data_IF_739211891035
#
_entry.id   IF_739211891035
#
_cell.length_a   1.000
_cell.length_b   1.000
_cell.length_c   1.000
_cell.angle_alpha   90.00
_cell.angle_beta   90.00
_cell.angle_gamma   90.00
#
_symmetry.space_group_name_H-M   'P 1'
#
loop_
_entity.id
_entity.type
_entity.pdbx_description
1 polymer ?
#
# COMPACT_ATOMS: atom_id res chain seq x y z
N UNK A 1 -27.03 13.08 23.87
CA UNK A 1 -25.95 12.86 23.97
C UNK A 1 -25.24 13.16 23.05
N UNK A 2 -24.72 14.65 22.82
CA UNK A 2 -24.30 15.45 21.71
C UNK A 2 -22.42 14.64 21.65
N UNK A 3 -22.13 14.11 20.38
CA UNK A 3 -20.93 13.45 19.84
C UNK A 3 -20.71 14.78 19.44
N UNK A 4 -19.73 15.63 20.21
CA UNK A 4 -18.33 16.81 20.02
C UNK A 4 -17.68 16.07 18.84
N UNK A 5 -17.83 17.01 17.50
CA UNK A 5 -16.78 17.04 16.59
C UNK A 5 -15.20 17.57 17.40
N UNK A 6 -14.15 16.61 16.59
CA UNK A 6 -12.80 17.89 17.34
C UNK A 6 -12.72 18.84 16.30
N UNK A 7 -12.41 19.52 17.35
CA UNK A 7 -12.12 20.83 16.74
C UNK A 7 -11.15 21.32 15.33
N UNK A 8 -11.64 22.72 14.31
CA UNK A 8 -10.88 22.63 13.37
C UNK A 8 -8.77 22.84 13.82
N UNK A 9 -8.49 21.93 13.31
CA UNK A 9 -6.43 22.14 13.71
C UNK A 9 -6.09 23.49 13.46
N UNK A 10 -6.28 24.60 14.05
CA UNK A 10 -5.22 26.00 13.94
C UNK A 10 -4.22 26.32 13.14
N UNK A 11 -4.55 27.04 11.80
CA UNK A 11 -3.87 27.21 11.10
C UNK A 11 -2.14 27.92 11.83
N UNK A 12 -1.28 27.53 11.86
CA UNK A 12 -0.38 27.83 12.19
C UNK A 12 1.04 26.51 11.66
N UNK A 13 0.56 25.94 11.21
CA UNK A 13 1.51 25.15 9.55
C UNK A 13 1.71 26.41 9.24
N UNK A 14 3.45 26.84 9.63
CA UNK A 14 4.38 27.95 9.27
C UNK A 14 4.71 27.22 8.07
N UNK A 15 4.63 28.03 6.87
CA UNK A 15 5.87 27.96 5.69
C UNK A 15 7.21 28.20 6.38
N UNK A 16 8.27 26.48 6.15
CA UNK A 16 9.11 26.85 5.57
C UNK A 16 9.80 25.51 4.57
N UNK A 17 9.98 25.77 3.72
CA UNK A 17 10.72 24.86 2.88
C UNK A 17 12.61 24.30 3.27
N UNK A 18 11.87 23.67 4.64
CA UNK A 18 12.82 22.65 4.80
C UNK A 18 12.56 21.67 5.73
N UNK A 19 12.56 20.42 4.25
CA UNK A 19 12.35 19.00 4.89
C UNK A 19 12.22 18.72 6.02
N UNK A 20 10.94 18.56 6.87
CA UNK A 20 10.68 18.35 7.82
C UNK A 20 11.85 16.81 8.58
N UNK A 21 12.74 16.95 9.58
CA UNK A 21 13.44 15.42 10.40
C UNK A 21 12.52 14.10 9.78
N UNK A 22 10.82 13.72 10.38
CA UNK A 22 10.39 12.76 9.93
C UNK A 22 10.03 12.45 9.04
N UNK A 23 9.47 13.89 7.78
CA UNK A 23 9.54 13.43 6.20
C UNK A 23 10.68 12.46 5.88
N UNK A 24 12.07 13.45 6.18
CA UNK A 24 13.31 12.85 5.74
C UNK A 24 13.38 11.13 5.66
N UNK A 25 13.15 10.78 6.81
CA UNK A 25 13.48 9.46 7.74
C UNK A 25 12.21 8.73 7.36
N UNK A 26 10.88 8.78 6.90
CA UNK A 26 10.05 8.17 6.17
C UNK A 26 10.44 8.15 4.43
N UNK A 27 10.94 9.16 4.00
CA UNK A 27 11.63 8.72 2.52
C UNK A 27 12.22 8.02 2.80
N UNK A 28 13.65 8.16 3.31
CA UNK A 28 14.74 7.06 3.28
C UNK A 28 14.01 5.76 3.50
N UNK A 29 13.49 5.18 4.52
CA UNK A 29 12.89 4.46 4.77
C UNK A 29 11.74 3.63 3.64
N UNK A 30 11.28 4.47 3.00
CA UNK A 30 10.47 4.22 1.41
C UNK A 30 11.64 3.76 0.41
N UNK A 31 12.66 4.26 0.49
CA UNK A 31 13.56 3.88 -1.03
C UNK A 31 14.03 2.72 -0.77
N UNK A 32 14.44 2.58 0.82
CA UNK A 32 15.28 1.13 1.17
C UNK A 32 14.21 0.21 0.74
N UNK A 33 12.68 0.27 1.46
CA UNK A 33 11.66 -0.91 0.88
C UNK A 33 12.41 -1.13 -0.56
N UNK A 34 11.63 -0.01 -1.57
CA UNK A 34 11.82 -0.17 -3.08
C UNK A 34 12.96 -0.75 -3.79
N UNK A 35 14.11 -0.50 -2.67
CA UNK A 35 15.24 -1.33 -3.39
C UNK A 35 15.42 -2.64 -2.83
N UNK A 36 15.28 -3.28 -2.11
CA UNK A 36 14.68 -4.48 -1.25
C UNK A 36 14.03 -5.33 -2.53
N UNK A 37 13.00 -4.14 -3.13
CA UNK A 37 11.82 -5.15 -3.79
C UNK A 37 12.38 -5.03 -5.13
N UNK A 38 12.93 -4.23 -6.03
CA UNK A 38 13.51 -4.17 -7.26
C UNK A 38 15.20 -5.12 -7.00
N UNK A 39 16.21 -5.38 -6.21
CA UNK A 39 16.57 -6.50 -6.05
C UNK A 39 15.96 -7.66 -5.91
N UNK A 40 14.43 -7.78 -4.99
CA UNK A 40 14.36 -9.07 -5.07
C UNK A 40 13.90 -9.63 -6.55
N UNK A 41 13.30 -8.83 -7.42
CA UNK A 41 12.77 -8.92 -8.18
C UNK A 41 13.89 -9.08 -9.41
N UNK A 42 14.65 -8.93 -9.52
CA UNK A 42 15.99 -9.09 -10.48
C UNK A 42 15.98 -10.18 -10.09
N UNK A 43 16.94 -10.32 -9.04
CA UNK A 43 16.99 -11.97 -8.75
C UNK A 43 16.32 -13.42 -8.67
N UNK A 44 14.88 -12.84 -8.69
CA UNK A 44 14.02 -13.89 -9.34
C UNK A 44 13.92 -14.08 -10.54
N UNK A 45 13.90 -12.84 -11.40
CA UNK A 45 13.89 -12.84 -13.14
C UNK A 45 15.40 -13.42 -13.52
N UNK A 46 16.41 -13.85 -13.03
CA UNK A 46 17.40 -14.58 -13.17
C UNK A 46 17.25 -15.74 -12.57
N UNK A 47 16.99 -16.57 -11.38
CA UNK A 47 16.69 -17.84 -11.07
C UNK A 47 15.10 -18.20 -12.95
N UNK A 48 14.48 -17.62 -12.35
CA UNK A 48 13.33 -17.91 -13.42
C UNK A 48 13.70 -18.20 -14.60
N UNK A 49 14.83 -17.39 -14.94
CA UNK A 49 15.35 -17.54 -16.95
C UNK A 49 16.23 -19.29 -16.94
N UNK A 50 17.05 -19.49 -15.66
CA UNK A 50 17.43 -20.88 -15.99
C UNK A 50 16.85 -22.37 -15.33
N UNK A 51 15.48 -22.15 -15.41
CA UNK A 51 14.50 -23.48 -15.15
C UNK A 51 13.57 -23.35 -16.14
N UNK A 52 13.79 -23.82 -17.42
CA UNK A 52 12.63 -24.09 -18.41
C UNK A 52 11.74 -24.94 -18.07
N UNK A 53 11.67 -25.56 -16.87
CA UNK A 53 10.00 -26.18 -16.49
C UNK A 53 9.17 -25.17 -15.68
N UNK A 54 9.75 -23.53 -15.73
CA UNK A 54 8.86 -23.46 -14.49
C UNK A 54 7.47 -22.82 -15.34
N UNK A 55 6.89 -22.94 -14.67
CA UNK A 55 5.30 -22.84 -14.86
C UNK A 55 4.77 -22.00 -13.91
N UNK A 56 4.40 -20.97 -14.30
CA UNK A 56 4.23 -19.47 -13.36
C UNK A 56 2.51 -19.66 -13.08
N UNK A 57 2.61 -20.24 -12.22
CA UNK A 57 1.27 -20.49 -11.28
C UNK A 57 0.91 -19.38 -10.50
N UNK A 58 -0.11 -18.73 -11.03
CA UNK A 58 -0.54 -17.61 -10.58
C UNK A 58 -0.96 -17.43 -8.96
N UNK A 59 -1.45 -18.22 -8.68
CA UNK A 59 -2.06 -18.78 -7.23
C UNK A 59 -0.65 -19.44 -6.58
N UNK A 60 0.72 -19.31 -6.89
CA UNK A 60 1.93 -19.17 -5.81
C UNK A 60 1.56 -18.02 -5.11
N UNK A 61 1.89 -17.87 -3.86
CA UNK A 61 2.51 -16.90 -3.04
C UNK A 61 3.89 -16.56 -3.23
N UNK A 62 4.61 -15.70 -4.23
CA UNK A 62 5.92 -15.97 -4.31
C UNK A 62 6.17 -16.15 -3.28
N UNK A 63 7.49 -17.25 -2.75
CA UNK A 63 8.39 -17.67 -1.99
C UNK A 63 8.52 -16.79 -1.44
N UNK A 64 8.93 -16.11 -0.06
CA UNK A 64 9.30 -15.02 0.70
C UNK A 64 10.74 -15.48 1.00
N UNK A 65 11.58 -16.48 -0.17
CA UNK A 65 13.00 -17.01 0.52
C UNK A 65 13.99 -15.44 -0.14
N UNK A 66 14.61 -15.42 1.17
CA UNK A 66 15.76 -14.06 0.27
C UNK A 66 16.43 -15.16 -0.90
N UNK A 67 16.03 -14.77 -2.12
CA UNK A 67 16.72 -15.54 -3.57
C UNK A 67 17.97 -14.11 -3.96
N UNK A 68 19.40 -15.38 -3.40
CA UNK A 68 20.37 -14.74 -3.91
C UNK A 68 20.90 -15.01 -5.33
N UNK A 69 21.75 -14.08 -6.18
CA UNK A 69 22.12 -13.76 -7.22
C UNK A 69 23.53 -14.46 -7.52
N UNK A 70 24.00 -14.73 -8.41
CA UNK A 70 25.38 -15.12 -8.39
C UNK A 70 26.04 -14.23 -9.71
N UNK A 71 25.25 -13.35 -10.48
CA UNK A 71 25.46 -12.64 -11.59
C UNK A 71 25.89 -11.43 -11.08
N UNK A 72 27.49 -11.39 -11.08
CA UNK A 72 28.35 -9.92 -11.07
C UNK A 72 27.32 -8.77 -11.70
N UNK A 73 26.79 -8.80 -12.46
CA UNK A 73 25.84 -7.42 -13.42
C UNK A 73 25.06 -7.06 -12.83
N UNK A 74 24.24 -7.69 -12.15
CA UNK A 74 23.22 -7.61 -11.42
C UNK A 74 23.48 -7.21 -9.87
N UNK A 75 24.34 -7.76 -10.13
CA UNK A 75 24.95 -7.02 -8.14
C UNK A 75 25.24 -6.01 -8.05
N UNK A 76 26.19 -5.39 -9.43
CA UNK A 76 26.59 -4.36 -9.49
C UNK A 76 25.97 -3.22 -9.90
N UNK A 77 24.84 -3.48 -10.58
CA UNK A 77 23.59 -2.78 -10.87
C UNK A 77 22.94 -2.08 -9.73
N UNK A 78 22.39 -3.14 -8.92
CA UNK A 78 22.01 -3.18 -7.61
C UNK A 78 22.31 -2.12 -6.94
N UNK A 79 23.89 -2.13 -6.72
CA UNK A 79 24.85 -1.29 -5.91
C UNK A 79 24.64 -0.33 -6.16
N UNK A 80 25.23 -0.09 -7.61
CA UNK A 80 25.31 1.45 -8.13
C UNK A 80 24.10 1.96 -8.02
N UNK A 81 22.75 1.71 -8.35
CA UNK A 81 21.44 2.51 -8.02
C UNK A 81 21.49 2.51 -6.90
N UNK A 82 21.46 1.92 -5.81
CA UNK A 82 21.71 1.91 -4.51
C UNK A 82 22.22 3.04 -3.55
N UNK A 83 23.83 3.52 -4.61
CA UNK A 83 24.72 4.16 -4.06
C UNK A 83 23.84 5.51 -4.70
N UNK A 84 23.24 5.42 -5.69
CA UNK A 84 23.16 6.72 -6.15
C UNK A 84 21.23 7.06 -5.72
N UNK A 85 20.39 6.73 -5.11
CA UNK A 85 19.86 6.60 -4.41
C UNK A 85 19.91 7.14 -2.94
N UNK A 86 20.52 6.97 -2.44
CA UNK A 86 21.39 7.15 -1.14
C UNK A 86 21.78 8.67 -1.19
N UNK A 87 22.40 9.02 -3.08
CA UNK A 87 23.02 9.84 -2.54
C UNK A 87 22.56 10.99 -3.25
N UNK A 88 21.18 10.95 -3.69
CA UNK A 88 19.56 11.69 -3.81
C UNK A 88 19.52 12.33 -2.66
N UNK A 89 19.12 11.09 -1.60
CA UNK A 89 18.69 11.37 -0.56
C UNK A 89 19.27 12.34 0.59
N UNK A 90 20.70 11.97 0.28
CA UNK A 90 21.55 13.26 0.76
C UNK A 90 21.80 14.41 0.12
N UNK A 91 21.78 14.39 -0.44
CA UNK A 91 21.28 15.77 -1.81
C UNK A 91 20.27 15.93 -2.61
N UNK A 92 19.22 15.84 -1.84
CA UNK A 92 17.65 16.37 -3.01
C UNK A 92 18.11 17.17 -3.24
N UNK A 93 17.97 17.27 -5.26
CA UNK A 93 17.62 18.40 -5.90
C UNK A 93 17.06 19.08 -5.88
N UNK A 94 17.62 20.46 -5.66
CA UNK A 94 16.18 21.56 -5.85
C UNK A 94 15.04 21.19 -6.42
N UNK A 95 13.89 21.23 -5.90
CA UNK A 95 12.65 20.85 -6.31
C UNK A 95 11.73 22.22 -6.72
N UNK A 96 11.46 22.21 -7.93
CA UNK A 96 10.61 23.81 -8.31
C UNK A 96 9.29 22.95 -7.71
N UNK A 97 8.21 23.49 -7.11
CA UNK A 97 7.20 23.07 -7.37
C UNK A 97 6.84 22.83 -8.60
N UNK A 98 6.17 22.27 -8.78
CA UNK A 98 5.05 21.68 -10.26
C UNK A 98 3.83 22.86 -10.31
N UNK A 99 3.17 23.45 -9.25
CA UNK A 99 2.53 23.82 -9.26
C UNK A 99 2.58 24.88 -8.78
N UNK A 100 1.71 26.13 -9.05
CA UNK A 100 2.32 27.50 -8.77
C UNK A 100 1.27 28.16 -7.46
N UNK A 101 1.50 29.03 -6.95
CA UNK A 101 0.23 29.51 -5.76
C UNK A 101 -0.90 29.64 -5.55
N UNK A 102 -1.32 30.34 -6.83
CA UNK A 102 -2.32 30.00 -7.01
C UNK A 102 -3.43 29.01 -7.17
N UNK A 103 -2.65 27.81 -8.50
CA UNK A 103 -2.98 26.45 -8.34
C UNK A 103 -3.06 25.50 -6.59
N UNK A 104 -2.18 26.17 -5.74
CA UNK A 104 -2.22 25.37 -4.70
C UNK A 104 -3.98 26.28 -4.07
N UNK A 105 -3.80 27.44 -4.29
CA UNK A 105 -4.80 28.18 -3.05
C UNK A 105 -6.11 27.47 -4.09
N UNK A 106 -5.89 27.12 -5.13
CA UNK A 106 -7.58 26.53 -5.80
C UNK A 106 -7.70 25.10 -5.38
N UNK A 107 -6.57 24.53 -5.19
CA UNK A 107 -6.83 23.20 -4.83
C UNK A 107 -7.30 23.25 -3.12
N UNK A 108 -6.57 23.77 -2.37
CA UNK A 108 -7.15 23.94 -0.94
C UNK A 108 -8.58 24.36 -0.83
N UNK A 109 -9.61 25.13 -1.62
CA UNK A 109 -10.47 26.20 -1.64
C UNK A 109 -11.80 24.95 -2.62
N UNK A 110 -11.03 24.26 -3.16
CA UNK A 110 -11.69 22.62 -3.55
C UNK A 110 -11.74 21.93 -3.04
N UNK A 111 -10.73 21.53 -1.92
CA UNK A 111 -10.56 20.60 -0.56
C UNK A 111 -11.65 21.24 0.57
N UNK A 112 -11.56 22.28 0.70
CA UNK A 112 -12.53 22.90 1.61
C UNK A 112 -13.87 23.22 1.16
N UNK A 113 -14.10 23.29 0.38
CA UNK A 113 -15.62 23.35 -0.28
C UNK A 113 -16.80 21.97 0.52
N UNK A 114 -17.07 22.45 1.46
CA UNK A 114 -18.23 21.50 1.66
C UNK A 114 -19.29 21.15 0.48
N UNK A 115 -19.77 21.90 -0.06
CA UNK A 115 -20.75 21.49 -1.53
C UNK A 115 -20.59 21.10 -2.30
N UNK A 116 -19.23 20.59 -2.39
CA UNK A 116 -18.92 19.11 -3.77
C UNK A 116 -18.35 17.65 -3.05
N UNK A 117 -18.31 16.93 -3.48
CA UNK A 117 -17.96 15.78 -3.19
C UNK A 117 -16.97 15.22 -4.73
N UNK A 118 -15.23 14.97 -3.87
CA UNK A 118 -14.43 14.85 -5.17
C UNK A 118 -14.17 13.32 -4.75
N UNK A 119 -14.05 12.47 -5.52
CA UNK A 119 -13.87 10.72 -5.87
C UNK A 119 -13.26 10.46 -6.96
N UNK A 120 -12.10 9.17 -6.58
CA UNK A 120 -11.83 8.40 -7.62
C UNK A 120 -12.86 8.18 -8.95
N UNK A 121 -12.66 8.03 -10.43
CA UNK A 121 -13.85 8.04 -11.12
C UNK A 121 -13.40 6.03 -10.68
N UNK A 122 -15.00 5.55 -11.21
CA UNK A 122 -14.88 3.94 -10.88
C UNK A 122 -14.37 3.40 -12.21
N UNK A 123 -14.38 3.89 -13.85
CA UNK A 123 -13.56 3.76 -15.05
C UNK A 123 -12.64 4.70 -15.18
N UNK A 124 -11.45 4.11 -15.23
CA UNK A 124 -10.20 5.14 -16.10
C UNK A 124 -9.82 6.22 -15.04
N UNK A 125 -8.70 5.64 -14.77
CA UNK A 125 -7.71 7.20 -13.83
C UNK A 125 -7.75 8.31 -13.20
N UNK A 126 -9.48 8.88 -13.84
CA UNK A 126 -9.93 10.45 -13.37
C UNK A 126 -10.72 10.20 -12.45
N UNK A 127 -10.81 11.60 -12.19
CA UNK A 127 -11.74 12.31 -10.79
C UNK A 127 -13.04 12.41 -11.18
N UNK A 128 -13.80 12.20 -10.13
CA UNK A 128 -15.19 12.87 -10.38
C UNK A 128 -15.42 14.20 -9.47
N UNK A 129 -15.92 15.11 -9.72
CA UNK A 129 -16.69 15.90 -8.78
C UNK A 129 -17.79 16.43 -9.24
N UNK A 130 -18.97 16.13 -8.54
CA UNK A 130 -20.21 16.32 -8.06
C UNK A 130 -20.85 17.23 -6.74
N UNK A 131 -21.83 17.92 -7.23
CA UNK A 131 -22.64 18.53 -6.36
C UNK A 131 -22.67 17.83 -4.55
N UNK A 132 -22.72 18.03 -3.37
CA UNK A 132 -22.70 17.29 -2.37
C UNK A 132 -24.69 16.56 -1.97
N UNK A 133 -25.31 18.02 -2.51
CA UNK A 133 -26.84 17.63 -2.44
C UNK A 133 -27.40 16.23 -3.59
N UNK A 134 -26.95 16.86 -5.00
CA UNK A 134 -26.98 15.32 -5.73
C UNK A 134 -26.61 14.18 -5.45
N UNK A 135 -24.93 13.99 -4.94
CA UNK A 135 -24.71 12.93 -4.66
C UNK A 135 -25.60 12.33 -3.77
N UNK A 136 -25.76 13.16 -2.53
CA UNK A 136 -26.78 12.68 -1.58
C UNK A 136 -27.80 11.99 -2.18
N UNK A 137 -28.82 13.09 -2.76
CA UNK A 137 -30.12 12.24 -3.16
C UNK A 137 -30.05 11.36 -3.93
N UNK A 138 -29.11 10.92 -4.97
CA UNK A 138 -28.94 9.93 -5.41
C UNK A 138 -28.66 8.58 -4.96
N UNK A 139 -27.66 8.75 -3.78
CA UNK A 139 -27.79 7.68 -3.00
C UNK A 139 -28.42 7.08 -1.98
N UNK A 140 -29.67 7.87 -1.70
CA UNK A 140 -31.07 7.71 -1.28
C UNK A 140 -31.92 6.85 -2.15
N UNK A 141 -31.92 7.58 -3.43
CA UNK A 141 -32.76 7.25 -4.67
C UNK A 141 -32.35 5.26 -4.64
N UNK A 142 -31.02 5.19 -4.37
CA UNK A 142 -30.31 3.96 -5.02
C UNK A 142 -30.59 2.75 -3.54
N UNK A 143 -30.73 3.31 -2.11
CA UNK A 143 -30.82 2.56 -0.99
C UNK A 143 -31.85 2.51 -1.02
N UNK A 144 -32.90 3.14 -1.62
CA UNK A 144 -34.61 3.04 -0.92
C UNK A 144 -35.25 2.11 -2.61
N UNK A 145 -34.60 1.90 -3.25
CA UNK A 145 -34.97 0.67 -4.14
C UNK A 145 -35.11 -0.14 -3.76
N UNK A 146 -36.00 -0.65 -3.55
CA UNK A 146 -36.75 -2.21 -2.94
C UNK A 146 -37.09 -3.35 -4.51
N UNK A 147 -37.17 -2.45 -5.55
CA UNK A 147 -37.45 -3.43 -6.66
C UNK A 147 -36.04 -3.65 -6.97
N UNK A 148 -34.85 -3.47 -6.97
CA UNK A 148 -33.64 -4.14 -7.41
C UNK A 148 -32.64 -4.58 -6.02
N UNK A 149 -33.10 -4.12 -4.73
CA UNK A 149 -32.03 -4.21 -3.38
C UNK A 149 -32.54 -4.67 -2.28
N UNK A 150 -32.26 -5.57 -1.29
CA UNK A 150 -33.16 -6.30 -0.37
C UNK A 150 -31.92 -5.96 1.16
N UNK A 151 -32.37 -5.18 1.63
CA UNK A 151 -31.71 -5.06 3.37
C UNK A 151 -31.98 -6.37 3.52
N UNK A 152 -30.68 -6.54 4.08
CA UNK A 152 -30.03 -7.68 5.02
C UNK A 152 -30.36 -7.19 6.29
N UNK A 153 -31.16 -8.74 7.17
CA UNK A 153 -31.35 -8.65 8.79
C UNK A 153 -29.92 -8.27 9.60
N UNK A 154 -28.76 -9.52 9.04
CA UNK A 154 -27.60 -9.85 9.90
C UNK A 154 -26.17 -9.32 8.56
N UNK A 155 -25.08 -9.46 9.29
CA UNK A 155 -23.99 -9.64 8.44
C UNK A 155 -23.74 -10.95 7.63
N UNK A 156 -23.89 -10.94 6.61
CA UNK A 156 -23.84 -12.51 6.01
C UNK A 156 -22.33 -13.08 5.79
N UNK A 157 -21.19 -11.88 6.06
CA UNK A 157 -19.80 -12.04 5.71
C UNK A 157 -19.50 -13.50 6.02
N UNK A 158 -19.27 -13.88 7.37
CA UNK A 158 -19.09 -15.27 7.96
C UNK A 158 -19.68 -16.46 7.55
N UNK A 159 -21.10 -16.28 6.61
CA UNK A 159 -21.73 -17.38 6.59
C UNK A 159 -21.11 -17.62 4.77
N UNK A 160 -20.63 -16.41 4.22
CA UNK A 160 -19.83 -16.30 2.93
C UNK A 160 -18.27 -16.87 3.38
N UNK A 161 -17.91 -16.46 4.07
CA UNK A 161 -16.42 -17.03 4.21
C UNK A 161 -16.61 -18.49 4.47
N UNK A 162 -17.11 -19.67 5.37
CA UNK A 162 -17.49 -20.62 6.20
C UNK A 162 -17.93 -21.47 4.34
N UNK A 163 -18.94 -20.88 3.52
CA UNK A 163 -19.48 -21.13 1.91
C UNK A 163 -18.21 -21.22 1.46
N UNK A 164 -16.86 -20.56 0.74
CA UNK A 164 -16.29 -20.38 0.13
C UNK A 164 -15.20 -21.24 0.91
N UNK A 165 -14.64 -21.33 2.12
CA UNK A 165 -13.70 -22.39 2.62
C UNK A 165 -14.59 -23.86 2.12
N UNK A 166 -15.91 -23.93 2.80
CA UNK A 166 -16.17 -25.38 1.82
C UNK A 166 -15.94 -25.76 0.77
N UNK A 167 -16.52 -24.80 -0.31
CA UNK A 167 -15.99 -25.01 -1.62
C UNK A 167 -15.04 -25.21 -2.20
N UNK A 168 -13.67 -24.80 -0.99
CA UNK A 168 -12.33 -25.30 -1.46
C UNK A 168 -12.19 -26.53 -1.08
N UNK A 169 -12.81 -26.62 0.08
CA UNK A 169 -11.89 -28.32 0.76
C UNK A 169 -12.32 -28.95 -0.38
N UNK A 170 -14.19 -29.20 -1.06
CA UNK A 170 -14.43 -30.03 -1.57
C UNK A 170 -13.42 -29.88 -2.97
N UNK A 171 -13.26 -28.90 -4.02
CA UNK A 171 -12.23 -28.67 -4.73
C UNK A 171 -11.09 -29.52 -4.42
N UNK A 172 -10.44 -29.45 -3.29
CA UNK A 172 -8.86 -29.68 -3.23
C UNK A 172 -9.38 -31.62 -3.01
N UNK A 173 -10.25 -32.19 -2.55
CA UNK A 173 -10.90 -33.15 -2.04
C UNK A 173 -11.02 -33.73 -3.88
N UNK A 174 -11.64 -33.28 -4.17
CA UNK A 174 -11.78 -33.80 -5.77
C UNK A 174 -10.62 -33.92 -6.50
N UNK A 175 -9.36 -33.19 -6.36
CA UNK A 175 -8.63 -32.99 -6.92
C UNK A 175 -8.54 -31.76 -7.93
N UNK A 176 -9.19 -30.95 -8.32
CA UNK A 176 -9.59 -29.62 -9.20
C UNK A 176 -9.07 -28.27 -9.00
N UNK A 177 -8.36 -28.54 -7.59
CA UNK A 177 -7.45 -27.45 -7.13
C UNK A 177 -6.47 -28.28 -6.04
N UNK A 178 -4.93 -27.29 -6.65
CA UNK A 178 -3.59 -27.78 -5.97
C UNK A 178 -3.74 -27.35 -4.32
N UNK A 179 -2.94 -27.97 -3.26
CA UNK A 179 -3.13 -27.57 -2.58
C UNK A 179 -2.46 -25.75 -2.15
N UNK A 180 -1.70 -25.53 -2.84
CA UNK A 180 -1.10 -23.79 -3.36
C UNK A 180 -2.60 -23.06 -3.87
N UNK A 181 -3.13 -23.26 -4.41
CA UNK A 181 -4.21 -22.58 -5.09
C UNK A 181 -5.71 -22.42 -3.93
N UNK A 182 -5.67 -23.59 -3.12
CA UNK A 182 -6.43 -23.59 -2.14
C UNK A 182 -5.86 -22.81 -0.33
N UNK A 183 -4.61 -23.11 -0.66
CA UNK A 183 -4.08 -21.41 0.70
C UNK A 183 -4.01 -20.01 0.29
N UNK A 184 -4.06 -20.28 -1.59
CA UNK A 184 -3.94 -18.66 -1.79
C UNK A 184 -5.79 -18.37 -2.00
N UNK A 185 -6.39 -18.86 -2.13
CA UNK A 185 -7.84 -18.40 -2.24
C UNK A 185 -8.63 -18.15 -0.76
N UNK A 186 -8.02 -18.82 0.43
CA UNK A 186 -8.07 -18.85 1.71
C UNK A 186 -7.27 -17.89 2.26
N UNK A 187 -6.42 -16.78 1.30
CA UNK A 187 -5.86 -15.98 2.26
C UNK A 187 -6.55 -14.59 1.83
N UNK A 188 -6.55 -14.23 3.28
CA UNK A 188 -7.61 -12.61 2.89
C UNK A 188 -6.74 -11.99 2.94
N UNK A 189 -5.37 -11.82 2.91
CA UNK A 189 -4.28 -10.28 2.80
C UNK A 189 -3.63 -10.54 1.33
N UNK A 190 -4.13 -11.42 0.55
CA UNK A 190 -4.25 -11.56 -1.04
C UNK A 190 -5.75 -11.08 -1.60
N UNK A 191 -6.91 -11.27 -1.25
CA UNK A 191 -8.02 -10.97 -1.73
C UNK A 191 -8.69 -9.70 -1.10
N UNK A 192 -8.02 -8.81 -1.06
CA UNK A 192 -8.58 -7.22 -1.61
C UNK A 192 -9.18 -6.90 -0.88
N UNK A 193 -9.52 -6.88 0.39
CA UNK A 193 -9.74 -5.41 1.31
C UNK A 193 -8.92 -4.51 1.35
N UNK A 194 -9.35 -3.69 0.83
CA UNK A 194 -8.40 -2.06 0.60
C UNK A 194 -8.04 -1.39 2.13
N UNK A 195 -8.97 -2.51 3.50
CA UNK A 195 -8.11 -1.36 4.99
C UNK A 195 -7.14 -2.79 5.43
N UNK A 196 -6.79 -3.90 4.82
CA UNK A 196 -5.55 -4.67 5.45
C UNK A 196 -4.46 -3.99 4.57
N UNK A 197 -4.12 -3.53 3.62
CA UNK A 197 -3.08 -2.92 3.51
C UNK A 197 -2.51 -2.15 4.09
N UNK A 198 -3.20 -1.43 4.92
CA UNK A 198 -2.42 0.09 6.00
C UNK A 198 -2.32 -0.89 7.12
N UNK A 199 -2.49 -2.21 7.67
CA UNK A 199 -2.48 -2.94 8.88
C UNK A 199 -1.09 -3.53 8.61
N UNK A 200 -0.62 -3.99 7.11
CA UNK A 200 0.46 -5.07 7.01
C UNK A 200 1.86 -3.44 6.93
N UNK A 201 1.44 -2.11 6.37
CA UNK A 201 2.41 -1.27 6.78
C UNK A 201 2.59 -0.84 8.16
N UNK A 202 1.34 -1.15 9.03
CA UNK A 202 2.23 -0.96 10.58
C UNK A 202 3.14 -1.97 11.33
N UNK A 203 2.34 -3.19 10.83
CA UNK A 203 3.36 -4.23 11.74
C UNK A 203 4.92 -4.42 10.68
N UNK A 204 5.11 -3.82 9.34
CA UNK A 204 6.69 -4.31 8.93
C UNK A 204 6.99 -2.82 9.47
N UNK A 205 6.33 -1.60 9.53
CA UNK A 205 7.03 -1.12 10.08
C UNK A 205 7.56 -1.00 11.52
N UNK A 206 6.58 -1.69 12.79
CA UNK A 206 7.07 -1.80 14.04
C UNK A 206 8.32 -3.14 13.90
N UNK A 207 7.98 -4.03 13.36
CA UNK A 207 9.20 -5.18 13.21
C UNK A 207 10.51 -4.19 12.49
N UNK A 208 10.52 -3.53 11.67
CA UNK A 208 11.62 -3.16 11.11
C UNK A 208 12.69 -1.49 11.95
N UNK A 209 11.69 -0.79 12.82
CA UNK A 209 11.62 -0.41 13.83
C UNK A 209 12.92 -0.67 14.99
N UNK A 210 12.21 -2.66 15.56
CA UNK A 210 12.62 -2.74 16.33
C UNK A 210 14.20 -3.14 15.99
N UNK A 211 14.26 -3.50 14.65
CA UNK A 211 15.94 -3.96 13.97
C UNK A 211 16.58 -2.73 13.85
N UNK A 212 15.53 -1.61 13.64
CA UNK A 212 16.93 -0.43 13.25
C UNK A 212 17.01 -0.09 14.57
N UNK A 213 16.26 -0.24 15.69
CA UNK A 213 17.15 0.00 17.16
C UNK A 213 18.17 -0.72 18.02
N UNK A 214 17.75 -2.02 17.66
CA UNK A 214 18.81 -3.01 18.03
C UNK A 214 20.07 -2.66 17.62
N UNK A 215 20.25 -2.10 15.98
CA UNK A 215 21.73 -1.78 15.48
C UNK A 215 22.39 -0.70 15.71
N UNK A 216 21.75 0.42 16.26
CA UNK A 216 21.87 1.58 16.72
C UNK A 216 22.15 1.50 18.32
N UNK A 217 21.98 0.29 19.08
CA UNK A 217 22.14 0.29 20.18
C UNK A 217 23.76 -0.63 20.06
N UNK A 218 23.70 -1.40 19.29
CA UNK A 218 24.87 -2.14 18.90
C UNK A 218 26.12 -1.33 18.65
N UNK A 219 26.01 -0.71 17.79
CA UNK A 219 26.57 0.08 17.70
C UNK A 219 27.55 1.17 18.93
N UNK A 220 26.20 1.90 19.48
CA UNK A 220 26.49 2.63 20.57
C UNK A 220 27.19 2.11 21.49
N UNK A 221 27.45 0.78 21.97
CA UNK A 221 28.16 -0.25 22.53
C UNK A 221 29.72 -0.72 22.02
N UNK A 222 29.73 -0.35 20.50
CA UNK A 222 30.81 -0.86 19.97
C UNK A 222 31.99 0.59 20.09
N UNK A 223 31.44 1.57 20.81
CA UNK A 223 32.17 3.01 20.62
C UNK A 223 32.38 3.45 22.16
N UNK A 224 32.62 2.65 23.01
CA UNK A 224 33.14 2.53 24.18
C UNK A 224 34.14 2.38 24.62
N UNK A 225 35.22 1.49 23.74
CA UNK A 225 36.32 0.79 24.06
C UNK A 225 37.73 1.49 23.37
#
# INVERSE_FOLDING_TARGET
>A
MMLELPSPITAEYRNHALLDPVESLETAFSVEIDMYKLQRTLYANEYRKEDPTYQPNPFITKEKKDIKSNNMTIKTYVQTIHKDALKIIKTPPKHRPNLTLDEKAALQDLRDDANIVIRPADKGGGVVIQSYQQYKCEIMRQLNDTSTYRKLTYDPVLAFQNKIQQLIDMGLQAGYIDSNTAKYLLNPEVNGSCTQRHVIRASYREKVVAKATIHKVEKSYAGSK
#
